data_IF_744296194964
#
_entry.id   IF_744296194964
#
_cell.length_a   1.000
_cell.length_b   1.000
_cell.length_c   1.000
_cell.angle_alpha   90.00
_cell.angle_beta   90.00
_cell.angle_gamma   90.00
#
_symmetry.space_group_name_H-M   'P 1'
#
loop_
_entity.id
_entity.type
_entity.pdbx_description
1 polymer ?
#
# COMPACT_ATOMS: atom_id res chain seq x y z
N UNK A 1 -9.27 -5.36 0.48
CA UNK A 1 -8.03 -4.55 1.06
C UNK A 1 -7.64 -4.87 2.07
N UNK A 2 -6.21 -5.28 2.23
CA UNK A 2 -5.72 -6.08 3.51
C UNK A 2 -4.38 -5.24 3.93
N UNK A 3 -4.78 -4.64 5.49
CA UNK A 3 -3.97 -4.02 6.32
C UNK A 3 -3.54 -4.53 7.13
N UNK A 4 -2.31 -4.13 7.65
CA UNK A 4 -1.75 -5.37 8.99
C UNK A 4 -1.10 -4.05 9.69
N UNK A 5 -0.80 -3.17 9.59
CA UNK A 5 0.33 -2.35 10.29
C UNK A 5 -0.45 -1.42 10.70
N UNK A 6 -0.41 -0.64 11.69
CA UNK A 6 -1.08 0.02 12.45
C UNK A 6 -1.25 1.66 11.46
N UNK A 7 -2.61 2.03 11.44
CA UNK A 7 -2.67 3.84 10.27
C UNK A 7 -1.72 4.58 11.60
N UNK A 8 -1.52 6.16 11.16
CA UNK A 8 -1.36 6.77 11.80
C UNK A 8 -1.82 8.85 11.61
N UNK A 9 -1.88 9.85 12.10
CA UNK A 9 -1.91 10.83 11.75
C UNK A 9 -0.61 11.36 10.86
N UNK A 10 -0.30 12.18 9.68
CA UNK A 10 0.40 13.12 9.01
C UNK A 10 -0.72 13.73 8.42
N UNK A 11 0.32 15.25 8.83
CA UNK A 11 -0.73 16.31 8.71
C UNK A 11 -1.83 16.28 8.04
N UNK A 12 -2.71 16.08 9.11
CA UNK A 12 -3.91 15.97 9.00
C UNK A 12 -4.70 14.93 7.97
N UNK A 13 -3.74 13.91 7.92
CA UNK A 13 -3.84 13.09 7.14
C UNK A 13 -4.12 11.83 7.42
N UNK A 14 -5.12 10.57 7.47
CA UNK A 14 -4.75 9.22 7.91
C UNK A 14 -4.27 8.53 7.06
N UNK A 15 -2.75 7.88 7.76
CA UNK A 15 -2.00 7.18 6.29
C UNK A 15 -1.43 5.88 7.05
N UNK A 16 -1.71 4.71 6.09
CA UNK A 16 -1.26 3.51 6.17
C UNK A 16 -0.81 2.56 4.89
N UNK A 17 -0.38 1.30 4.99
CA UNK A 17 0.24 0.66 4.20
C UNK A 17 -1.12 -0.64 3.82
N UNK A 18 -0.73 -1.10 2.72
CA UNK A 18 -1.40 -2.41 2.38
C UNK A 18 -0.49 -3.17 1.49
N UNK A 19 -0.93 -4.56 1.50
CA UNK A 19 -0.67 -5.77 0.79
C UNK A 19 -0.41 -5.42 -0.26
N UNK A 20 -1.16 -5.05 -1.14
CA UNK A 20 -1.06 -4.60 -2.29
C UNK A 20 0.25 -3.64 -2.64
N UNK A 21 1.37 -3.17 -2.62
CA UNK A 21 2.27 -2.28 -2.39
C UNK A 21 1.77 -0.90 -2.54
N UNK A 22 0.78 -0.18 -1.29
CA UNK A 22 0.21 1.27 -1.59
C UNK A 22 0.62 1.67 -0.05
N UNK A 23 0.77 2.81 -0.56
CA UNK A 23 0.35 3.56 1.04
C UNK A 23 -0.63 4.31 0.70
N UNK A 24 -1.70 4.79 1.22
CA UNK A 24 -2.68 5.37 1.16
C UNK A 24 -2.97 6.66 2.23
N UNK A 25 -2.80 7.50 1.72
CA UNK A 25 -3.21 9.09 2.58
C UNK A 25 -5.12 9.59 2.04
N UNK A 26 -5.29 9.18 3.31
CA UNK A 26 -6.75 9.66 3.53
C UNK A 26 -7.18 10.88 4.62
N UNK A 27 -8.33 11.82 3.73
CA UNK A 27 -8.92 12.27 4.83
C UNK A 27 -9.76 11.79 5.86
N UNK A 28 -9.35 11.96 7.21
CA UNK A 28 -10.11 11.41 8.46
C UNK A 28 -11.30 11.32 8.37
N UNK A 29 -12.21 13.17 8.11
CA UNK A 29 -13.74 13.13 8.54
C UNK A 29 -14.22 11.97 7.32
N UNK A 30 -13.93 12.04 6.12
CA UNK A 30 -14.77 11.72 5.16
C UNK A 30 -14.53 10.20 4.47
N UNK A 31 -13.35 9.58 4.84
CA UNK A 31 -12.74 8.83 4.97
C UNK A 31 -12.28 8.32 2.99
N UNK A 32 -12.15 9.71 2.14
CA UNK A 32 -11.71 9.71 0.84
C UNK A 32 -10.54 9.83 0.89
N UNK A 33 -9.89 9.04 -0.30
CA UNK A 33 -8.39 8.77 -0.26
C UNK A 33 -8.02 9.95 -1.48
N UNK A 34 -7.29 10.70 -0.60
CA UNK A 34 -6.67 12.29 -1.15
C UNK A 34 -5.20 11.83 -2.01
N UNK A 35 -4.39 10.53 -1.86
CA UNK A 35 -3.34 10.35 -2.84
C UNK A 35 -2.68 8.87 -2.77
N UNK A 36 -2.35 7.94 -3.18
CA UNK A 36 -1.56 6.92 -2.99
C UNK A 36 0.15 7.16 -3.29
N UNK A 37 1.15 6.95 -2.47
CA UNK A 37 2.11 5.88 -2.74
C UNK A 37 1.79 4.63 -3.33
N UNK A 38 2.70 4.55 -4.47
CA UNK A 38 2.71 2.82 -4.80
C UNK A 38 4.39 2.52 -5.19
N UNK A 39 4.90 1.31 -4.78
CA UNK A 39 5.94 0.68 -5.00
C UNK A 39 6.26 0.44 -6.58
N UNK A 40 7.40 0.48 -6.82
CA UNK A 40 7.87 0.12 -8.56
C UNK A 40 7.50 -0.93 -8.41
N UNK A 41 7.59 -2.19 -8.44
CA UNK A 41 7.09 -3.53 -8.57
C UNK A 41 5.47 -3.97 -8.48
N UNK A 42 4.99 -3.25 -7.36
CA UNK A 42 3.62 -2.66 -7.70
C UNK A 42 3.22 -2.44 -8.52
N UNK A 43 3.82 -0.88 -9.22
CA UNK A 43 3.52 -0.48 -10.46
C UNK A 43 3.62 -1.16 -11.85
N UNK A 44 4.66 -2.28 -11.83
CA UNK A 44 4.79 -2.91 -12.54
C UNK A 44 3.95 -4.02 -13.44
N UNK A 45 3.71 -4.60 -11.70
CA UNK A 45 2.87 -5.77 -11.81
C UNK A 45 1.58 -5.79 -11.50
N UNK A 46 0.75 -4.41 -11.00
CA UNK A 46 -0.70 -4.83 -10.69
C UNK A 46 -1.05 -4.94 -11.16
N UNK A 47 -1.83 -4.96 -12.83
CA UNK A 47 -2.83 -5.08 -13.46
C UNK A 47 -2.62 -6.76 -13.67
N UNK A 48 -1.42 -7.74 -12.93
CA UNK A 48 -1.57 -9.10 -12.89
C UNK A 48 -2.45 -9.62 -11.62
N UNK A 49 -2.99 -8.73 -10.85
CA UNK A 49 -3.33 -9.28 -9.29
C UNK A 49 -5.00 -8.52 -9.31
N UNK A 50 -4.84 -7.02 -10.03
CA UNK A 50 -5.85 -6.16 -9.55
C UNK A 50 -6.33 -5.77 -10.84
N UNK A 51 -7.53 -5.48 -10.79
CA UNK A 51 -8.32 -4.85 -11.73
C UNK A 51 -7.85 -2.88 -11.79
N UNK A 52 -8.32 -2.13 -12.96
CA UNK A 52 -8.50 -0.93 -12.77
C UNK A 52 -9.07 -0.16 -12.01
N UNK A 53 -10.02 -0.83 -11.25
CA UNK A 53 -11.08 -0.21 -9.54
C UNK A 53 -10.47 -0.56 -8.44
N UNK A 54 -8.86 -0.99 -8.30
CA UNK A 54 -8.12 -1.69 -7.23
C UNK A 54 -8.67 -2.87 -6.63
N UNK A 55 -9.49 -3.84 -7.27
CA UNK A 55 -10.14 -4.96 -6.87
C UNK A 55 -9.57 -6.28 -7.08
N UNK A 56 -9.28 -6.71 -6.72
CA UNK A 56 -8.57 -8.72 -6.65
C UNK A 56 -9.46 -9.06 -7.83
N UNK A 57 -8.49 -9.44 -8.61
CA UNK A 57 -8.99 -10.31 -9.77
C UNK A 57 -9.22 -11.94 -9.40
N UNK A 58 -10.54 -11.81 -9.51
CA UNK A 58 -11.15 -13.46 -9.10
C UNK A 58 -10.75 -14.38 -10.48
N UNK A 59 -10.13 -14.22 -11.63
CA UNK A 59 -9.64 -15.14 -11.74
C UNK A 59 -8.12 -15.63 -11.52
N UNK A 60 -7.48 -15.25 -10.92
CA UNK A 60 -6.23 -15.43 -10.02
C UNK A 60 -6.61 -15.95 -9.08
N UNK A 61 -7.14 -15.63 -7.79
CA UNK A 61 -7.22 -15.86 -7.09
C UNK A 61 -7.70 -17.45 -6.38
N UNK A 62 -8.61 -17.58 -7.28
CA UNK A 62 -9.63 -19.28 -7.01
C UNK A 62 -8.82 -19.72 -6.87
N UNK A 63 -7.85 -19.71 -7.98
CA UNK A 63 -7.09 -21.35 -8.38
C UNK A 63 -6.18 -22.09 -7.84
N UNK A 64 -5.35 -20.69 -7.22
CA UNK A 64 -3.96 -21.77 -6.71
C UNK A 64 -3.66 -20.21 -5.58
N UNK A 65 -4.68 -20.39 -4.25
CA UNK A 65 -4.13 -19.06 -3.14
C UNK A 65 -2.46 -18.84 -2.86
N UNK A 66 -2.12 -20.15 -2.87
CA UNK A 66 -0.48 -19.78 -2.66
C UNK A 66 0.18 -19.08 -3.04
N UNK A 67 -0.16 -19.23 -4.34
CA UNK A 67 0.65 -18.62 -5.78
C UNK A 67 0.48 -17.38 -5.88
N UNK A 68 -0.88 -17.05 -5.43
CA UNK A 68 -1.03 -15.38 -5.35
C UNK A 68 -1.10 -14.63 -4.61
N UNK A 69 -0.75 -15.51 -3.38
CA UNK A 69 0.13 -14.60 -2.22
C UNK A 69 1.25 -14.60 -2.52
N UNK A 70 2.33 -15.44 -2.91
CA UNK A 70 3.28 -15.07 -3.52
C UNK A 70 3.47 -14.01 -4.60
N UNK A 71 2.90 -13.69 -5.43
CA UNK A 71 2.67 -12.54 -5.97
C UNK A 71 2.26 -11.31 -5.68
N UNK A 72 0.97 -11.04 -4.59
CA UNK A 72 0.77 -10.66 -3.67
C UNK A 72 2.32 -9.74 -2.76
N UNK A 73 2.66 -10.48 -2.19
CA UNK A 73 4.50 -10.13 -1.62
C UNK A 73 5.50 -9.62 -2.67
N UNK A 74 4.88 -10.25 -3.93
CA UNK A 74 6.55 -9.61 -4.81
C UNK A 74 5.90 -8.43 -5.25
N UNK A 75 4.14 -7.67 -5.46
CA UNK A 75 4.53 -6.48 -4.82
C UNK A 75 4.81 -5.80 -4.35
N UNK A 76 6.08 -5.87 -3.48
CA UNK A 76 6.31 -5.35 -2.20
C UNK A 76 5.37 -4.94 -1.45
N UNK A 77 4.77 -5.49 -1.04
CA UNK A 77 3.31 -5.65 -0.15
C UNK A 77 4.24 -4.56 1.28
N UNK A 78 3.11 -3.74 2.06
CA UNK A 78 3.57 -2.84 2.82
C UNK A 78 2.59 -3.75 4.69
N UNK A 79 3.51 -4.42 4.84
CA UNK A 79 2.68 -5.20 6.29
C UNK A 79 3.41 -4.34 7.68
N UNK A 80 4.17 -3.38 7.61
CA UNK A 80 4.84 -2.59 8.84
C UNK A 80 3.75 -1.48 8.85
N UNK A 81 3.98 -1.27 10.14
CA UNK A 81 3.22 0.33 10.98
C UNK A 81 3.95 1.03 10.13
N UNK A 82 3.75 1.83 9.39
CA UNK A 82 4.56 3.50 9.01
C UNK A 82 5.13 4.25 10.63
N UNK A 83 6.11 4.70 10.36
CA UNK A 83 6.62 5.78 10.88
C UNK A 83 6.38 7.34 10.61
N UNK A 84 6.41 8.40 10.84
CA UNK A 84 6.29 9.76 10.57
C UNK A 84 7.83 10.65 11.19
N UNK A 85 8.12 11.24 10.62
CA UNK A 85 9.16 12.26 11.17
C UNK A 85 8.95 13.49 10.21
N UNK A 86 9.44 15.20 10.70
CA UNK A 86 9.25 16.40 9.39
C UNK A 86 8.54 16.26 8.43
N UNK A 87 7.08 15.79 8.64
CA UNK A 87 6.63 15.24 7.01
C UNK A 87 7.15 14.16 6.37
N UNK A 88 7.92 13.24 6.62
CA UNK A 88 8.27 12.07 6.31
C UNK A 88 7.87 11.07 6.92
N UNK A 89 7.11 9.76 5.51
CA UNK A 89 6.93 8.66 6.26
C UNK A 89 7.97 7.46 5.69
N UNK A 90 7.86 7.36 6.87
CA UNK A 90 9.05 5.78 6.85
C UNK A 90 8.63 4.49 6.62
N UNK A 91 8.90 3.51 6.16
CA UNK A 91 7.95 1.82 6.28
C UNK A 91 9.32 0.89 5.39
N UNK A 92 8.94 -0.51 5.82
CA UNK A 92 9.67 -1.25 4.87
C UNK A 92 8.29 -2.10 3.70
N UNK A 93 8.95 -3.18 2.80
CA UNK A 93 8.23 -3.61 1.82
C UNK A 93 8.88 -5.39 2.57
N UNK A 94 7.42 -6.41 1.65
CA UNK A 94 8.41 -7.76 1.97
C UNK A 94 9.00 -8.11 0.86
N UNK A 95 9.54 -7.21 -0.14
CA UNK A 95 11.36 -7.24 -1.07
C UNK A 95 12.12 -6.81 -0.42
N UNK A 96 12.49 -6.20 1.14
CA UNK A 96 13.29 -5.68 1.60
C UNK A 96 13.91 -4.31 1.39
N UNK A 97 12.83 -3.49 0.52
CA UNK A 97 13.05 -2.29 0.60
C UNK A 97 12.54 -1.49 1.89
N UNK A 98 13.59 -0.53 2.13
CA UNK A 98 13.24 0.72 2.94
C UNK A 98 12.70 1.77 2.00
N UNK A 99 11.41 2.53 2.48
CA UNK A 99 11.13 4.22 2.10
C UNK A 99 11.18 4.93 2.92
N UNK A 100 11.78 6.24 2.04
CA UNK A 100 11.45 7.61 2.80
C UNK A 100 10.73 8.40 1.75
N UNK A 101 9.07 8.29 2.21
CA UNK A 101 7.81 9.27 1.37
C UNK A 101 7.76 10.90 1.73
N UNK A 102 8.33 11.59 1.33
CA UNK A 102 8.18 13.05 1.70
C UNK A 102 6.06 13.61 1.03
N UNK A 103 5.68 13.78 2.27
CA UNK A 103 4.27 14.18 1.54
C UNK A 103 4.68 15.85 1.62
N UNK A 104 4.03 15.77 -0.13
CA UNK A 104 4.17 17.36 -0.13
C UNK A 104 2.38 18.10 -0.72
N UNK A 105 1.56 17.00 -0.07
CA UNK A 105 0.50 17.45 0.02
C UNK A 105 -0.17 19.04 0.22
N UNK A 106 -0.26 20.10 0.08
CA UNK A 106 -1.14 21.23 0.65
C UNK A 106 -2.17 21.39 1.41
#
# INVERSE_FOLDING_TARGET
MRVYGTALIMDNQLVFGSFNGKIYFVDPETGLVKDTFQTAESKNTYSALFDNQDKFRNDVYDKDYLAAEKQILALGAILSSPVSEQNTLYFGDSNGYFYAVKNNIK
#
